data_IF_948362019930
#
_entry.id   IF_948362019930
#
_cell.length_a   1.000
_cell.length_b   1.000
_cell.length_c   1.000
_cell.angle_alpha   90.00
_cell.angle_beta   90.00
_cell.angle_gamma   90.00
#
_symmetry.space_group_name_H-M   'P 1'
#
loop_
_entity.id
_entity.type
_entity.pdbx_description
1 polymer ?
#
# COMPACT_ATOMS: atom_id res chain seq x y z
N UNK A 1 12.27 -11.15 -1.14
CA UNK A 1 11.51 -9.70 -0.14
C UNK A 1 12.68 -8.34 -0.96
N UNK A 2 12.05 -7.14 -1.50
CA UNK A 2 12.70 -6.36 -2.07
C UNK A 2 12.15 -4.73 -1.50
N UNK A 3 11.28 -4.67 -0.96
CA UNK A 3 10.48 -3.53 -0.94
C UNK A 3 9.71 -4.01 0.33
N UNK A 4 9.30 -3.36 1.77
CA UNK A 4 8.53 -3.73 2.46
C UNK A 4 7.50 -2.24 2.29
N UNK A 5 6.75 -1.96 2.41
CA UNK A 5 5.37 -0.23 2.04
C UNK A 5 4.87 -0.85 3.73
N UNK A 6 4.90 0.77 4.55
CA UNK A 6 3.87 0.66 5.75
C UNK A 6 3.27 2.11 5.32
N UNK A 7 1.26 1.87 5.44
CA UNK A 7 0.56 2.90 5.58
C UNK A 7 -0.10 3.14 6.43
N UNK A 8 0.10 3.58 6.95
CA UNK A 8 -0.91 4.54 7.91
C UNK A 8 -1.86 5.02 7.82
N UNK A 9 -3.65 4.43 7.88
CA UNK A 9 -4.91 5.20 7.20
C UNK A 9 -5.72 5.61 8.89
N UNK A 10 -6.51 6.79 8.80
CA UNK A 10 -7.51 6.80 9.68
C UNK A 10 -9.12 7.47 9.18
N UNK A 11 -9.67 6.89 8.76
CA UNK A 11 -11.21 7.08 8.17
C UNK A 11 -10.76 6.93 6.65
N UNK A 12 -9.66 6.98 6.31
CA UNK A 12 -9.75 7.36 4.44
C UNK A 12 -9.89 6.41 4.00
N UNK A 13 -10.80 5.50 3.92
CA UNK A 13 -10.98 4.21 2.95
C UNK A 13 -11.13 4.17 1.33
N UNK A 14 -11.29 5.49 0.75
CA UNK A 14 -11.36 5.63 -1.15
C UNK A 14 -9.72 6.33 -1.24
N UNK A 15 -9.02 6.87 0.02
CA UNK A 15 -7.81 7.59 -0.25
C UNK A 15 -7.07 6.23 -0.13
N UNK A 16 -7.54 5.53 0.42
CA UNK A 16 -6.35 4.00 0.70
C UNK A 16 -6.28 2.99 -0.43
N UNK A 17 -7.80 2.83 -0.98
CA UNK A 17 -7.84 2.28 -2.22
C UNK A 17 -7.58 2.59 -3.16
N UNK A 18 -7.22 4.13 -3.77
CA UNK A 18 -6.28 4.91 -4.77
C UNK A 18 -4.95 4.42 -4.30
N UNK A 19 -4.58 4.50 -3.31
CA UNK A 19 -3.34 4.27 -2.72
C UNK A 19 -2.77 3.16 -3.58
N UNK A 20 -3.22 1.71 -2.90
CA UNK A 20 -2.83 0.80 -2.61
C UNK A 20 -2.97 0.47 -4.35
N UNK A 21 -4.06 0.44 -4.84
CA UNK A 21 -4.43 0.39 -6.56
C UNK A 21 -3.04 1.05 -7.18
N UNK A 22 -2.48 2.39 -6.57
CA UNK A 22 -1.27 2.98 -6.90
C UNK A 22 0.03 2.29 -6.91
N UNK A 23 0.35 1.31 -5.70
CA UNK A 23 1.65 0.98 -5.21
C UNK A 23 1.37 -0.16 -6.19
N UNK A 24 0.03 -1.17 -6.41
CA UNK A 24 0.79 -1.80 -7.07
C UNK A 24 0.67 -2.45 -8.69
N UNK A 25 0.17 -1.02 -9.02
CA UNK A 25 0.32 -1.15 -10.63
C UNK A 25 1.64 -0.49 -11.18
N UNK A 26 2.54 -0.20 -10.56
CA UNK A 26 3.69 0.04 -10.12
C UNK A 26 4.80 -0.56 -10.17
N UNK A 27 4.46 -1.19 -9.32
CA UNK A 27 5.91 -2.24 -9.02
C UNK A 27 5.89 -3.56 -9.43
N UNK A 28 5.47 -3.58 -10.54
CA UNK A 28 4.81 -5.25 -11.05
C UNK A 28 6.60 -6.49 -10.85
N UNK A 29 7.64 -5.88 -10.57
CA UNK A 29 9.12 -6.72 -11.13
C UNK A 29 9.11 -6.85 -9.56
N UNK A 30 8.69 -5.85 -8.33
CA UNK A 30 9.42 -6.33 -7.38
C UNK A 30 8.67 -7.04 -6.04
N UNK A 31 9.33 -7.73 -5.49
CA UNK A 31 8.84 -9.14 -4.69
C UNK A 31 8.71 -7.96 -3.58
N UNK A 32 6.91 -7.02 -2.97
CA UNK A 32 6.99 -6.34 -2.25
C UNK A 32 5.85 -7.09 -1.28
N UNK A 33 6.00 -6.70 0.38
CA UNK A 33 4.94 -6.92 1.51
C UNK A 33 3.85 -5.26 1.78
N UNK A 34 2.97 -5.17 1.87
CA UNK A 34 2.51 -4.12 2.19
C UNK A 34 1.57 -4.00 3.49
N UNK A 35 2.03 -3.40 4.52
CA UNK A 35 1.00 -3.51 6.37
C UNK A 35 0.27 -2.22 6.20
N UNK A 36 -1.14 -2.47 6.40
CA UNK A 36 -1.89 -0.98 6.45
C UNK A 36 -2.48 -0.89 8.52
N UNK A 37 -1.84 -0.30 8.62
CA UNK A 37 -1.86 0.33 10.42
C UNK A 37 -3.33 1.02 10.22
N UNK A 38 -4.68 0.40 10.35
CA UNK A 38 -5.81 1.61 10.90
C UNK A 38 -5.48 2.08 12.23
N UNK A 39 -5.57 3.12 12.18
CA UNK A 39 -5.87 3.66 13.96
C UNK A 39 -7.15 4.11 14.56
#
# INVERSE_FOLDING_TARGET
>A
MDLSVVIVSYNTHGLLEDCLRSVFSHTPKLQMEVFVVDN
#
